data_IF_067994279199
#
_entry.id   IF_067994279199
#
_cell.length_a   1.000
_cell.length_b   1.000
_cell.length_c   1.000
_cell.angle_alpha   90.00
_cell.angle_beta   90.00
_cell.angle_gamma   90.00
#
_symmetry.space_group_name_H-M   'P 1'
#
loop_
_entity.id
_entity.type
_entity.pdbx_description
1 polymer ?
#
# COMPACT_ATOMS: atom_id res chain seq x y z
N UNK A 1 37.89 -16.16 -52.59
CA UNK A 1 37.38 -16.53 -50.94
C UNK A 1 36.71 -15.32 -50.45
N UNK A 2 35.47 -15.12 -50.24
CA UNK A 2 34.63 -14.17 -49.87
C UNK A 2 34.60 -14.28 -48.79
N UNK A 3 34.78 -12.54 -48.08
CA UNK A 3 34.54 -12.59 -46.47
C UNK A 3 33.53 -12.02 -45.85
N UNK A 4 32.54 -13.27 -45.32
CA UNK A 4 31.04 -12.51 -44.61
C UNK A 4 31.26 -11.13 -43.80
N UNK A 5 30.91 -10.38 -43.72
CA UNK A 5 30.25 -9.15 -42.82
C UNK A 5 29.37 -9.22 -41.65
N UNK A 6 29.95 -9.87 -40.52
CA UNK A 6 29.22 -9.66 -39.33
C UNK A 6 28.39 -8.57 -39.01
N UNK A 7 27.31 -8.39 -39.40
CA UNK A 7 26.41 -7.22 -39.04
C UNK A 7 25.91 -7.01 -37.22
N UNK A 8 26.45 -6.25 -36.53
CA UNK A 8 26.10 -6.10 -35.06
C UNK A 8 25.49 -5.78 -34.69
N UNK A 9 23.92 -5.97 -34.50
CA UNK A 9 22.86 -5.50 -33.55
C UNK A 9 23.62 -4.91 -32.80
N UNK A 10 22.82 -3.42 -32.88
CA UNK A 10 23.02 -2.29 -31.77
C UNK A 10 22.19 -2.58 -30.74
N UNK A 11 22.22 -3.47 -29.30
CA UNK A 11 20.97 -2.65 -28.75
C UNK A 11 20.71 -1.53 -28.00
N UNK A 12 19.01 -1.04 -28.52
CA UNK A 12 18.50 0.14 -28.72
C UNK A 12 19.05 0.47 -26.99
N UNK A 13 19.52 2.04 -26.32
CA UNK A 13 20.11 2.23 -25.35
C UNK A 13 18.51 2.91 -24.74
N UNK A 14 17.53 3.01 -25.32
CA UNK A 14 16.67 4.23 -24.97
C UNK A 14 15.54 3.40 -23.88
N UNK A 15 15.94 2.49 -23.12
CA UNK A 15 14.49 1.89 -21.53
C UNK A 15 15.05 3.23 -20.80
N UNK A 16 14.14 4.51 -20.41
CA UNK A 16 14.16 5.38 -19.66
C UNK A 16 14.31 4.54 -18.71
N UNK A 17 15.03 4.80 -17.76
CA UNK A 17 15.58 4.07 -16.59
C UNK A 17 14.04 3.57 -15.29
N UNK A 18 12.94 2.65 -15.46
CA UNK A 18 11.92 2.54 -14.77
C UNK A 18 12.43 2.82 -13.66
N UNK A 19 11.69 4.00 -12.64
CA UNK A 19 11.92 4.80 -11.38
C UNK A 19 11.87 3.34 -10.51
N UNK A 20 12.96 3.95 -9.46
CA UNK A 20 12.70 2.74 -8.19
C UNK A 20 11.67 2.10 -7.66
N UNK A 21 10.34 3.14 -7.67
CA UNK A 21 9.27 2.85 -7.13
C UNK A 21 8.17 1.88 -7.91
N UNK A 22 9.10 1.37 -9.42
CA UNK A 22 8.21 0.81 -10.12
C UNK A 22 8.95 -0.67 -10.42
N UNK A 23 9.96 -0.54 -9.43
CA UNK A 23 10.88 -2.07 -9.20
C UNK A 23 10.62 -2.96 -8.27
N UNK A 24 9.82 -1.98 -7.33
CA UNK A 24 9.27 -3.22 -6.43
C UNK A 24 7.85 -3.28 -6.28
N UNK A 25 8.17 -5.18 -6.33
CA UNK A 25 6.96 -5.98 -6.57
C UNK A 25 5.74 -5.60 -5.35
N UNK A 26 6.25 -4.97 -4.78
CA UNK A 26 5.40 -5.09 -3.11
C UNK A 26 4.92 -3.47 -3.68
N UNK A 27 5.44 -2.67 -4.20
CA UNK A 27 4.61 -1.49 -4.54
C UNK A 27 3.54 -1.46 -6.20
N UNK A 28 3.88 -2.45 -6.65
CA UNK A 28 2.93 -2.57 -7.66
C UNK A 28 2.15 -3.46 -7.03
N UNK A 29 2.15 -4.33 -5.98
CA UNK A 29 1.08 -5.02 -5.87
C UNK A 29 0.06 -4.24 -4.79
N UNK A 30 0.82 -3.28 -4.27
CA UNK A 30 -0.22 -2.43 -3.23
C UNK A 30 -1.32 -1.56 -3.91
N UNK A 31 -0.59 -0.85 -5.45
CA UNK A 31 -1.01 0.13 -6.28
C UNK A 31 -2.31 -1.02 -6.76
N UNK A 32 -2.41 -2.40 -7.46
CA UNK A 32 -3.26 -3.31 -7.92
C UNK A 32 -4.32 -3.47 -6.94
N UNK A 33 -3.76 -3.46 -5.80
CA UNK A 33 -4.75 -3.67 -4.23
C UNK A 33 -5.69 -2.16 -4.35
N UNK A 34 -5.25 -1.66 -4.50
CA UNK A 34 -5.76 0.03 -4.01
C UNK A 34 -6.55 0.53 -5.27
N UNK A 35 -6.46 -0.35 -6.06
CA UNK A 35 -6.74 -0.09 -7.90
C UNK A 35 -6.38 1.25 -8.40
N UNK A 36 -5.40 1.68 -7.82
CA UNK A 36 -4.47 2.86 -8.28
C UNK A 36 -3.55 2.51 -9.29
N UNK A 37 -3.48 3.80 -10.73
CA UNK A 37 -2.92 3.32 -11.60
C UNK A 37 -1.06 3.81 -11.08
N UNK A 38 -0.99 4.58 -10.51
CA UNK A 38 0.13 5.54 -9.62
C UNK A 38 0.05 5.47 -8.38
N UNK A 39 1.52 5.67 -7.37
CA UNK A 39 1.08 6.27 -6.47
C UNK A 39 0.51 7.66 -5.84
N UNK A 40 0.93 8.40 -7.01
CA UNK A 40 0.69 10.02 -6.92
C UNK A 40 -0.83 9.84 -7.40
N UNK A 41 -1.74 9.15 -7.78
CA UNK A 41 -2.92 9.15 -8.15
C UNK A 41 -3.97 8.67 -6.91
N UNK A 42 -3.01 7.71 -5.88
CA UNK A 42 -3.55 7.27 -4.94
C UNK A 42 -3.63 8.21 -3.76
N UNK A 43 -2.34 8.90 -3.69
CA UNK A 43 -2.20 10.14 -2.23
C UNK A 43 -2.61 11.00 -2.69
N UNK A 44 -3.19 12.10 -4.02
CA UNK A 44 -3.83 12.94 -4.49
C UNK A 44 -4.57 13.15 -3.36
N UNK A 45 -5.81 12.73 -3.48
CA UNK A 45 -6.47 13.23 -2.67
C UNK A 45 -6.46 13.46 -0.83
N UNK A 46 -5.54 12.33 -0.52
CA UNK A 46 -5.01 12.45 1.22
C UNK A 46 -4.18 13.13 1.56
N UNK A 47 -3.56 14.05 0.25
CA UNK A 47 -2.37 14.95 0.72
C UNK A 47 -3.45 16.10 1.59
N UNK A 48 -4.46 16.27 1.82
CA UNK A 48 -5.05 17.49 2.29
C UNK A 48 -5.14 17.49 4.09
N UNK A 49 -4.12 18.28 4.91
CA UNK A 49 -4.37 18.11 6.40
C UNK A 49 -5.38 17.75 7.05
N UNK A 50 -6.66 18.42 6.61
CA UNK A 50 -7.74 17.72 7.14
C UNK A 50 -8.21 16.84 7.60
N UNK A 51 -7.93 16.02 6.79
CA UNK A 51 -7.85 14.21 6.79
C UNK A 51 -6.48 13.72 7.80
N UNK A 52 -5.80 14.26 8.59
CA UNK A 52 -4.94 13.92 9.54
C UNK A 52 -6.22 14.16 11.37
N UNK A 53 -6.88 13.47 11.09
CA UNK A 53 -7.56 13.23 12.20
C UNK A 53 -8.28 12.43 12.15
N UNK A 54 -9.13 12.14 13.48
CA UNK A 54 -10.14 10.97 13.15
C UNK A 54 -11.59 11.32 13.81
N UNK A 55 -12.33 10.92 13.82
CA UNK A 55 -13.97 11.12 13.65
C UNK A 55 -14.58 10.63 14.98
N UNK A 56 -15.68 11.03 14.91
CA UNK A 56 -16.34 10.59 16.62
C UNK A 56 -16.07 8.90 17.04
N UNK A 57 -16.19 7.98 16.22
CA UNK A 57 -16.27 6.33 16.04
C UNK A 57 -14.61 6.07 15.91
N UNK A 58 -13.38 7.13 16.38
CA UNK A 58 -12.06 6.34 16.24
C UNK A 58 -11.72 6.03 14.86
N UNK A 59 -12.43 6.52 13.82
CA UNK A 59 -11.98 6.51 12.44
C UNK A 59 -11.07 7.44 11.74
N UNK A 60 -10.62 6.54 10.83
CA UNK A 60 -9.18 7.94 10.33
C UNK A 60 -10.00 8.42 8.79
N UNK A 61 -9.71 10.14 8.91
CA UNK A 61 -10.52 10.32 8.07
C UNK A 61 -9.90 10.06 6.58
N UNK A 62 -8.81 9.49 6.56
CA UNK A 62 -8.14 8.99 5.52
C UNK A 62 -8.75 7.44 5.10
N UNK A 63 -9.30 6.77 6.01
CA UNK A 63 -9.87 5.65 5.93
C UNK A 63 -11.29 6.19 5.13
N UNK A 64 -11.71 6.81 5.56
CA UNK A 64 -13.13 7.83 4.86
C UNK A 64 -12.99 8.15 3.45
N UNK A 65 -12.15 8.75 3.57
CA UNK A 65 -11.20 9.33 1.72
C UNK A 65 -11.08 8.09 1.07
N UNK A 66 -10.20 6.96 1.67
CA UNK A 66 -10.24 6.09 1.01
C UNK A 66 -11.54 5.03 0.36
N UNK A 67 -12.35 5.06 1.17
CA UNK A 67 -13.71 4.07 0.59
C UNK A 67 -14.54 5.07 0.36
N UNK A 68 -14.69 6.80 0.27
CA UNK A 68 -15.26 7.42 -0.58
C UNK A 68 -15.61 7.20 -2.34
N UNK A 69 -15.56 5.97 -2.65
CA UNK A 69 -15.86 5.74 -3.96
C UNK A 69 -16.97 5.18 -4.53
N UNK A 70 -17.25 5.11 -5.80
CA UNK A 70 -18.89 4.74 -6.28
C UNK A 70 -19.18 3.01 -5.46
N UNK A 71 -17.79 2.33 -6.30
CA UNK A 71 -17.76 1.02 -6.11
C UNK A 71 -16.59 0.42 -4.85
N UNK A 72 -17.29 -0.56 -4.25
CA UNK A 72 -16.26 -0.94 -3.58
C UNK A 72 -14.80 -1.51 -4.24
N UNK A 73 -13.80 -2.25 -3.60
CA UNK A 73 -12.54 -2.58 -4.23
C UNK A 73 -12.64 -4.21 -4.55
N UNK A 74 -12.32 -5.61 -5.48
CA UNK A 74 -12.68 -6.24 -5.53
C UNK A 74 -11.55 -7.41 -4.30
N UNK A 75 -10.25 -6.62 -4.27
CA UNK A 75 -9.47 -7.73 -3.12
C UNK A 75 -9.45 -6.99 -1.81
N UNK A 76 -9.70 -5.36 -1.45
CA UNK A 76 -9.61 -4.58 -0.46
C UNK A 76 -10.64 -4.17 -0.14
N UNK A 77 -11.46 -4.90 0.46
CA UNK A 77 -13.01 -4.16 0.56
C UNK A 77 -13.15 -3.58 1.78
N UNK A 78 -14.01 -2.30 1.92
CA UNK A 78 -13.90 -1.63 3.00
C UNK A 78 -14.00 -1.97 4.31
N UNK A 79 -14.69 -3.04 4.83
CA UNK A 79 -14.36 -3.64 6.13
C UNK A 79 -13.17 -4.36 6.33
N UNK A 80 -12.56 -4.39 4.73
CA UNK A 80 -11.14 -4.77 5.44
C UNK A 80 -9.82 -3.71 6.00
N UNK A 81 -10.37 -2.86 5.12
CA UNK A 81 -9.46 -1.33 5.05
C UNK A 81 -10.02 -0.45 6.64
N UNK A 82 -11.23 -1.00 6.98
CA UNK A 82 -11.48 -0.62 8.04
C UNK A 82 -10.96 -1.47 9.65
N UNK A 83 -10.63 -3.02 9.07
CA UNK A 83 -9.97 -3.54 10.01
C UNK A 83 -8.43 -3.05 10.54
N UNK A 84 -7.96 -2.22 9.27
CA UNK A 84 -6.51 -1.98 9.42
C UNK A 84 -6.52 -0.68 9.98
N UNK A 85 -7.85 -0.07 9.83
CA UNK A 85 -8.04 1.14 10.44
C UNK A 85 -7.64 1.72 11.45
N UNK A 86 -8.37 -0.10 12.32
CA UNK A 86 -8.86 -0.15 14.01
C UNK A 86 -7.44 -0.19 14.53
N UNK A 87 -6.69 -1.05 13.83
CA UNK A 87 -5.44 -1.70 14.64
C UNK A 87 -4.79 -0.63 14.47
N UNK A 88 -4.41 0.28 13.31
CA UNK A 88 -3.60 1.21 13.43
C UNK A 88 -4.40 2.50 14.77
N UNK A 89 -5.29 3.21 14.61
CA UNK A 89 -5.56 3.35 15.33
C UNK A 89 -5.44 3.01 16.99
N UNK A 90 -5.73 1.44 17.50
CA UNK A 90 -5.08 0.79 18.54
C UNK A 90 -3.72 1.26 18.94
N UNK A 91 -2.94 0.94 17.83
CA UNK A 91 -1.39 1.33 18.16
C UNK A 91 -1.03 2.61 18.29
N UNK A 92 -1.61 3.60 17.83
CA UNK A 92 -1.72 5.23 17.86
C UNK A 92 -2.09 5.02 19.15
N UNK A 93 -2.64 5.13 19.83
CA UNK A 93 -3.85 5.50 20.85
C UNK A 93 -2.75 4.79 22.36
N UNK A 94 -1.85 3.38 21.71
CA UNK A 94 -1.25 2.78 22.92
C UNK A 94 0.41 3.95 23.05
N UNK A 95 0.58 4.26 21.75
CA UNK A 95 1.74 5.06 21.79
C UNK A 95 1.42 6.29 22.32
N UNK A 96 0.12 6.76 22.15
CA UNK A 96 0.00 8.63 22.75
C UNK A 96 -0.01 8.65 24.58
N UNK A 97 -0.47 7.22 24.77
CA UNK A 97 -0.83 7.58 26.53
C UNK A 97 1.08 7.52 26.56
N UNK A 98 2.05 7.11 26.13
CA UNK A 98 3.62 7.56 26.86
C UNK A 98 3.33 8.55 26.38
N UNK A 99 3.30 9.78 25.55
CA UNK A 99 3.26 10.95 25.37
C UNK A 99 2.62 12.13 25.55
N UNK A 100 4.00 13.24 25.91
CA UNK A 100 2.97 14.70 26.47
C UNK A 100 2.10 15.35 25.35
N UNK A 101 2.51 14.76 23.86
CA UNK A 101 2.06 15.84 22.31
C UNK A 101 1.03 14.58 22.11
N UNK A 102 0.01 14.59 21.80
CA UNK A 102 -0.05 13.47 20.74
C UNK A 102 -0.32 13.20 19.25
N UNK A 103 0.06 12.35 18.70
CA UNK A 103 0.70 11.86 17.45
C UNK A 103 -0.38 12.20 16.38
N UNK A 104 -0.18 12.80 15.47
CA UNK A 104 -1.17 12.93 14.69
C UNK A 104 -0.60 12.50 13.50
N UNK A 105 -0.97 11.37 12.44
CA UNK A 105 -0.07 10.84 11.43
C UNK A 105 -0.47 12.06 9.85
N UNK A 106 0.45 12.29 9.56
CA UNK A 106 0.63 12.63 8.19
C UNK A 106 0.33 11.94 7.10
N UNK A 107 -0.55 11.57 6.08
CA UNK A 107 -0.63 11.26 4.98
C UNK A 107 0.04 9.98 4.93
N UNK A 108 1.13 10.19 4.27
CA UNK A 108 2.52 9.07 3.65
C UNK A 108 3.26 8.33 5.30
N UNK A 109 2.48 8.76 6.31
CA UNK A 109 2.93 8.10 7.04
C UNK A 109 1.92 7.06 8.08
N UNK A 110 0.48 7.55 7.46
CA UNK A 110 -1.22 6.40 7.79
C UNK A 110 -0.96 5.77 6.92
N UNK A 111 -0.47 6.01 5.15
CA UNK A 111 -0.40 4.94 3.92
C UNK A 111 0.79 3.60 4.22
N UNK A 112 1.71 4.63 4.93
CA UNK A 112 3.06 3.22 5.27
C UNK A 112 2.42 2.22 6.55
N UNK A 113 1.63 2.56 7.85
CA UNK A 113 1.16 1.68 8.56
C UNK A 113 0.35 1.16 7.75
N UNK A 114 -1.10 1.43 6.81
CA UNK A 114 -1.44 0.94 6.08
C UNK A 114 -0.79 -0.49 5.60
N UNK A 115 -0.16 -0.02 4.45
CA UNK A 115 0.27 -0.80 3.79
C UNK A 115 1.49 -2.11 4.51
N UNK A 116 1.85 -1.80 5.96
CA UNK A 116 2.43 -2.71 6.92
C UNK A 116 1.32 -3.48 7.37
N UNK A 117 0.32 -3.17 7.67
CA UNK A 117 -1.25 -3.70 8.43
C UNK A 117 -1.37 -5.04 7.64
N UNK A 118 -1.84 -4.44 6.02
CA UNK A 118 -1.71 -5.19 4.60
C UNK A 118 -1.21 -6.59 4.41
N UNK A 119 0.37 -5.79 4.51
CA UNK A 119 1.07 -6.70 4.09
C UNK A 119 1.41 -7.94 5.22
N UNK A 120 1.21 -7.66 6.78
CA UNK A 120 1.15 -8.56 7.63
C UNK A 120 0.11 -9.32 7.44
N UNK A 121 -1.39 -9.10 7.04
CA UNK A 121 -2.44 -9.67 7.31
C UNK A 121 -1.88 -11.09 6.17
N UNK A 122 -1.64 -10.58 5.18
CA UNK A 122 -1.33 -11.32 3.76
C UNK A 122 -0.27 -12.24 4.16
N UNK A 123 0.74 -11.56 5.02
CA UNK A 123 2.27 -12.53 4.89
C UNK A 123 1.61 -13.70 5.94
N UNK A 124 0.57 -13.46 6.94
CA UNK A 124 0.12 -14.65 7.97
C UNK A 124 -1.04 -15.37 7.46
N UNK A 125 -1.65 -15.05 6.58
CA UNK A 125 -2.90 -15.42 6.13
C UNK A 125 -3.05 -16.51 5.36
N UNK A 126 -1.01 -16.67 4.90
CA UNK A 126 -0.88 -17.79 4.28
C UNK A 126 0.15 -18.80 4.49
N UNK A 127 0.23 -19.34 5.29
CA UNK A 127 1.58 -20.25 6.21
C UNK A 127 1.85 -21.13 4.72
N UNK A 128 2.89 -21.32 4.41
CA UNK A 128 3.21 -22.77 3.11
C UNK A 128 3.17 -23.90 4.58
N UNK A 129 2.54 -24.67 5.14
CA UNK A 129 2.61 -25.92 5.50
C UNK A 129 1.48 -25.91 6.46
N UNK A 130 0.18 -26.33 6.27
CA UNK A 130 -0.23 -27.18 6.59
C UNK A 130 -0.82 -28.64 5.85
N UNK A 131 -0.01 -29.27 5.84
CA UNK A 131 -0.18 -30.46 4.78
C UNK A 131 -0.91 -31.10 6.03
N UNK A 132 -2.44 -32.25 5.48
CA UNK A 132 -3.18 -32.71 6.45
C UNK A 132 -2.35 -33.81 6.34
N UNK A 133 -1.80 -34.36 7.69
CA UNK A 133 -1.01 -35.57 8.08
C UNK A 133 -2.30 -36.16 7.66
N UNK A 134 -2.42 -37.47 6.91
CA UNK A 134 -3.08 -38.38 6.77
C UNK A 134 -3.05 -39.30 8.11
N UNK A 135 -3.79 -39.72 8.74
CA UNK A 135 -4.28 -41.10 9.63
C UNK A 135 -5.19 -41.58 9.43
#
# INVERSE_FOLDING_TARGET
MQRTYTTRRTANRNAQPLKFDKRLVLNQWMLRLFEAKDFDTLVTSLKDPDFEAYDADNVSRFHLELTNRTFERGQLTNDLLRGYDENIFKHTQALNDRRKEPLRWKYFQYLALLFMEIYLDRFFSNPPGLVPGEG
#
